data_IF_207917802594
#
_entry.id   IF_207917802594
#
_cell.length_a   1.000
_cell.length_b   1.000
_cell.length_c   1.000
_cell.angle_alpha   90.00
_cell.angle_beta   90.00
_cell.angle_gamma   90.00
#
_symmetry.space_group_name_H-M   'P 1'
#
loop_
_entity.id
_entity.type
_entity.pdbx_description
1 polymer ?
#
# COMPACT_ATOMS: atom_id res chain seq x y z
N UNK A 1 4.87 -34.96 -14.66
CA UNK A 1 5.61 -33.44 -14.27
C UNK A 1 5.50 -33.21 -13.71
N UNK A 2 3.85 -32.50 -13.16
CA UNK A 2 3.74 -31.21 -12.02
C UNK A 2 3.90 -32.25 -10.95
N UNK A 3 3.19 -33.20 -10.53
CA UNK A 3 2.85 -33.92 -9.58
C UNK A 3 4.29 -34.28 -8.86
N UNK A 4 5.57 -34.42 -9.37
CA UNK A 4 7.02 -34.55 -8.95
C UNK A 4 7.45 -33.71 -8.45
N UNK A 5 7.43 -32.51 -9.40
CA UNK A 5 7.99 -30.84 -8.80
C UNK A 5 7.22 -30.68 -7.68
N UNK A 6 6.24 -30.54 -7.35
CA UNK A 6 5.16 -30.60 -6.53
C UNK A 6 5.92 -30.86 -5.01
N UNK A 7 6.30 -32.25 -4.91
CA UNK A 7 6.94 -33.11 -4.28
C UNK A 7 7.99 -32.76 -3.50
N UNK A 8 8.72 -32.63 -4.70
CA UNK A 8 10.19 -31.74 -4.36
C UNK A 8 10.07 -30.54 -4.18
N UNK A 9 9.52 -29.43 -3.64
CA UNK A 9 9.00 -28.36 -3.77
C UNK A 9 8.17 -28.21 -1.93
N UNK A 10 7.61 -29.25 -1.41
CA UNK A 10 6.71 -29.48 -0.44
C UNK A 10 8.21 -29.71 0.52
N UNK A 11 9.34 -30.92 -0.06
CA UNK A 11 10.09 -31.18 0.67
C UNK A 11 11.12 -29.83 1.45
N UNK A 12 11.39 -28.60 1.07
CA UNK A 12 11.61 -27.54 1.51
C UNK A 12 11.11 -27.31 2.72
N UNK A 13 9.75 -27.26 2.90
CA UNK A 13 9.25 -26.64 3.75
C UNK A 13 10.23 -26.98 5.33
N UNK A 14 9.64 -26.10 6.06
CA UNK A 14 10.62 -26.33 7.29
C UNK A 14 12.15 -26.17 7.51
N UNK A 15 12.67 -26.28 6.33
CA UNK A 15 14.14 -26.20 6.15
C UNK A 15 14.83 -24.72 6.30
N UNK A 16 15.69 -24.68 6.87
CA UNK A 16 16.62 -23.31 7.22
C UNK A 16 16.88 -22.62 5.35
N UNK A 17 16.36 -21.28 5.91
CA UNK A 17 16.03 -20.64 4.45
C UNK A 17 17.25 -19.23 4.78
N UNK A 18 17.85 -18.99 5.95
CA UNK A 18 18.43 -18.11 6.30
C UNK A 18 18.83 -17.80 7.45
N UNK A 19 20.54 -17.54 8.39
CA UNK A 19 20.51 -17.26 9.20
C UNK A 19 21.82 -16.12 9.51
N UNK A 20 21.86 -15.67 10.24
CA UNK A 20 22.91 -14.77 10.20
C UNK A 20 23.16 -13.69 11.15
N UNK A 21 23.86 -12.50 11.56
CA UNK A 21 24.17 -11.05 12.26
C UNK A 21 23.90 -9.91 11.20
N UNK A 22 23.22 -9.09 11.54
CA UNK A 22 23.27 -7.93 10.63
C UNK A 22 24.41 -7.38 10.54
N UNK A 23 25.24 -7.00 9.59
CA UNK A 23 26.47 -6.56 9.16
C UNK A 23 26.62 -5.36 9.72
N UNK A 24 25.89 -4.52 10.69
CA UNK A 24 25.85 -3.09 12.04
C UNK A 24 24.92 -2.97 13.04
N UNK A 25 25.44 -3.21 13.83
CA UNK A 25 24.28 -2.71 15.06
C UNK A 25 23.58 -1.11 14.89
N UNK A 26 22.31 -1.61 15.43
CA UNK A 26 21.46 -0.65 15.07
C UNK A 26 22.21 0.88 15.14
N UNK A 27 21.93 1.61 14.61
CA UNK A 27 22.95 2.56 14.44
C UNK A 27 21.49 4.37 14.36
N UNK A 28 21.88 5.68 14.47
CA UNK A 28 21.38 6.79 14.49
C UNK A 28 21.44 7.39 12.96
N UNK A 29 22.71 6.95 12.03
CA UNK A 29 23.20 7.08 11.09
C UNK A 29 21.86 6.89 9.74
N UNK A 30 21.92 5.39 10.52
CA UNK A 30 21.11 4.55 9.54
C UNK A 30 19.28 5.13 9.32
N UNK A 31 18.75 5.06 11.20
CA UNK A 31 17.35 5.43 10.92
C UNK A 31 17.47 6.83 10.42
N UNK A 32 18.24 7.70 10.53
CA UNK A 32 18.12 9.29 9.92
C UNK A 32 18.14 9.06 8.58
N UNK A 33 19.06 8.34 7.72
CA UNK A 33 18.50 8.25 6.47
C UNK A 33 17.43 7.37 5.67
N UNK A 34 17.31 6.68 6.91
CA UNK A 34 15.88 5.94 6.69
C UNK A 34 14.53 7.17 6.63
N UNK A 35 14.34 7.64 7.62
CA UNK A 35 13.79 8.91 7.88
C UNK A 35 13.54 9.85 6.64
N UNK A 36 14.90 10.05 6.47
CA UNK A 36 15.14 11.34 5.42
C UNK A 36 14.36 10.67 4.07
N UNK A 37 14.84 9.68 3.49
CA UNK A 37 13.91 8.93 2.44
C UNK A 37 12.87 8.70 2.16
N UNK A 38 11.79 8.60 3.00
CA UNK A 38 10.77 8.71 3.73
C UNK A 38 10.17 9.86 3.83
N UNK A 39 11.08 11.04 3.99
CA UNK A 39 10.17 12.01 4.20
C UNK A 39 9.62 11.83 6.31
N UNK A 40 9.73 10.73 6.64
CA UNK A 40 9.36 10.52 8.05
C UNK A 40 9.48 11.56 9.52
N UNK A 41 8.94 12.53 9.90
CA UNK A 41 9.34 13.60 10.61
C UNK A 41 9.29 12.90 12.26
N UNK A 42 8.67 11.86 12.82
CA UNK A 42 8.05 11.60 13.82
C UNK A 42 9.53 11.45 15.02
N UNK A 43 9.17 12.63 15.95
CA UNK A 43 9.91 13.26 16.90
C UNK A 43 11.04 11.45 17.73
N UNK A 44 9.89 10.43 17.93
CA UNK A 44 10.83 9.61 18.43
C UNK A 44 12.00 9.02 17.60
N UNK A 45 11.83 8.71 16.45
CA UNK A 45 12.87 8.88 15.45
C UNK A 45 14.43 9.70 15.64
N UNK A 46 14.40 10.38 16.00
CA UNK A 46 15.36 11.89 16.59
C UNK A 46 15.94 12.50 17.76
N UNK A 47 16.96 13.07 18.18
CA UNK A 47 17.31 12.99 19.11
C UNK A 47 18.82 12.38 19.87
N UNK A 48 18.63 12.70 21.29
CA UNK A 48 19.85 12.13 21.92
C UNK A 48 19.93 10.25 21.28
N UNK A 49 18.80 9.63 21.87
CA UNK A 49 18.91 8.20 22.55
C UNK A 49 17.34 8.22 21.35
N UNK A 50 17.66 7.98 19.32
CA UNK A 50 16.69 7.72 18.90
C UNK A 50 15.62 6.28 18.57
N UNK A 51 15.12 6.08 18.80
CA UNK A 51 14.41 4.79 18.31
C UNK A 51 14.69 4.29 16.98
N UNK A 52 14.97 3.31 16.74
CA UNK A 52 14.66 2.45 15.22
C UNK A 52 12.76 2.71 14.58
N UNK A 53 12.68 3.37 13.91
CA UNK A 53 11.16 2.88 12.81
C UNK A 53 10.73 1.66 13.17
N UNK A 54 10.04 1.35 13.81
CA UNK A 54 9.27 -0.40 13.33
C UNK A 54 9.56 -0.70 11.52
N UNK A 55 9.11 -0.42 10.62
CA UNK A 55 9.30 -0.62 9.50
C UNK A 55 11.05 -0.95 9.12
N UNK A 56 12.10 -0.44 9.76
CA UNK A 56 13.04 -0.68 9.59
C UNK A 56 14.00 -2.37 10.33
N UNK A 57 12.57 -3.09 11.19
CA UNK A 57 13.08 -4.18 11.62
C UNK A 57 13.76 -5.17 9.91
N UNK A 58 13.35 -5.56 9.21
CA UNK A 58 13.53 -6.28 8.13
C UNK A 58 15.40 -5.46 7.53
N UNK A 59 15.43 -4.23 7.32
CA UNK A 59 16.42 -3.02 7.10
C UNK A 59 18.23 -3.31 7.69
N UNK A 60 17.85 -4.34 9.12
CA UNK A 60 19.30 -4.43 10.22
C UNK A 60 19.48 -5.44 9.66
N UNK A 61 18.67 -6.92 8.93
CA UNK A 61 18.96 -8.08 8.03
C UNK A 61 19.50 -8.35 6.74
N UNK A 62 19.43 -7.14 6.41
CA UNK A 62 19.87 -7.17 4.90
C UNK A 62 21.05 -7.19 4.56
N UNK A 63 21.53 -7.49 4.00
CA UNK A 63 22.92 -8.23 3.49
C UNK A 63 23.96 -7.64 2.74
N UNK A 64 22.98 -6.33 1.80
CA UNK A 64 23.59 -5.03 1.39
C UNK A 64 24.13 -5.31 -0.14
N UNK A 65 25.18 -4.54 -0.60
CA UNK A 65 25.36 -4.41 -2.05
C UNK A 65 26.28 -5.51 -1.94
N UNK A 66 27.37 -6.02 -1.33
CA UNK A 66 28.47 -6.92 -1.33
C UNK A 66 27.72 -8.47 -1.10
N UNK A 67 26.30 -8.61 -0.72
CA UNK A 67 25.95 -9.79 -0.37
C UNK A 67 26.25 -11.19 0.34
N UNK A 68 27.54 -10.71 0.76
CA UNK A 68 28.44 -11.88 1.68
C UNK A 68 27.53 -12.45 2.54
N UNK A 69 27.76 -13.45 3.17
CA UNK A 69 27.26 -14.29 4.88
C UNK A 69 27.07 -13.33 5.18
N UNK A 70 26.08 -12.92 6.36
CA UNK A 70 26.02 -12.49 7.54
C UNK A 70 27.20 -13.14 8.07
N UNK A 71 27.58 -11.90 9.13
CA UNK A 71 28.80 -12.48 9.72
C UNK A 71 28.82 -13.19 11.01
N UNK A 72 29.40 -13.79 11.50
CA UNK A 72 29.28 -14.76 12.29
C UNK A 72 29.32 -14.01 14.28
N UNK A 73 28.45 -14.08 14.80
CA UNK A 73 28.30 -13.63 16.11
C UNK A 73 29.97 -13.61 16.95
N UNK A 74 30.38 -12.52 17.24
CA UNK A 74 31.64 -13.20 18.00
C UNK A 74 30.96 -13.29 19.26
N UNK A 75 31.64 -14.77 19.41
CA UNK A 75 31.57 -15.54 20.59
C UNK A 75 30.34 -16.77 20.31
N UNK A 76 29.63 -17.04 19.23
CA UNK A 76 28.97 -18.10 19.22
C UNK A 76 29.78 -19.20 19.16
N UNK A 77 29.03 -20.12 19.37
CA UNK A 77 29.54 -21.90 19.60
C UNK A 77 30.17 -22.19 17.73
N UNK A 78 31.36 -22.70 18.23
CA UNK A 78 32.26 -22.72 16.88
C UNK A 78 31.46 -23.99 16.00
N UNK A 79 30.27 -23.57 15.18
CA UNK A 79 29.32 -24.67 14.23
C UNK A 79 29.17 -23.65 13.09
N UNK A 80 29.20 -24.39 11.83
CA UNK A 80 29.14 -23.39 10.93
C UNK A 80 27.52 -23.62 10.71
N UNK A 81 26.82 -22.47 10.26
CA UNK A 81 25.52 -22.32 10.28
C UNK A 81 24.88 -23.04 9.47
N UNK A 82 23.83 -24.17 9.72
CA UNK A 82 23.27 -24.86 8.56
C UNK A 82 23.21 -24.28 7.12
N UNK A 83 23.19 -25.01 6.53
CA UNK A 83 23.31 -24.19 5.04
C UNK A 83 21.77 -24.14 4.99
N UNK A 84 21.57 -23.14 4.20
CA UNK A 84 20.82 -22.39 3.30
C UNK A 84 19.93 -23.08 2.45
N UNK A 85 18.69 -23.54 2.73
CA UNK A 85 17.95 -24.31 1.72
C UNK A 85 17.18 -23.12 0.29
N UNK A 86 17.58 -22.14 0.40
CA UNK A 86 16.97 -20.92 -0.74
C UNK A 86 17.29 -21.29 -1.98
N UNK A 87 19.01 -21.18 -1.91
CA UNK A 87 19.93 -21.04 -3.26
C UNK A 87 19.39 -22.71 -4.15
N UNK A 88 19.41 -23.68 -3.04
CA UNK A 88 18.55 -25.23 -3.54
C UNK A 88 17.38 -25.08 -3.94
N UNK A 89 16.40 -24.38 -3.53
CA UNK A 89 15.09 -24.10 -4.08
C UNK A 89 15.07 -23.13 -5.10
N UNK A 90 15.90 -22.18 -5.30
CA UNK A 90 15.97 -21.23 -6.39
C UNK A 90 16.18 -21.66 -7.55
N UNK A 91 17.54 -22.22 -7.80
CA UNK A 91 18.04 -23.27 -8.35
C UNK A 91 16.80 -24.20 -9.05
N UNK A 92 16.31 -24.81 -8.23
CA UNK A 92 15.15 -26.10 -9.26
C UNK A 92 13.99 -25.47 -9.62
N UNK A 93 13.51 -24.31 -8.91
CA UNK A 93 12.72 -23.22 -9.83
C UNK A 93 13.26 -22.62 -10.79
N UNK A 94 14.03 -21.84 -11.11
CA UNK A 94 15.19 -21.48 -12.26
C UNK A 94 14.77 -22.86 -13.10
N UNK A 95 15.22 -24.10 -12.59
CA UNK A 95 15.31 -24.63 -13.72
C UNK A 95 13.94 -25.41 -14.68
N UNK A 96 12.32 -24.80 -13.72
CA UNK A 96 11.39 -25.12 -13.99
C UNK A 96 10.89 -23.80 -14.81
N UNK A 97 11.86 -22.91 -15.60
CA UNK A 97 11.91 -21.78 -15.64
C UNK A 97 10.94 -20.27 -15.17
N UNK A 98 11.19 -21.03 -13.63
CA UNK A 98 10.61 -19.60 -12.97
C UNK A 98 12.30 -18.51 -12.35
N UNK A 99 12.37 -17.65 -13.19
CA UNK A 99 13.76 -17.18 -12.92
C UNK A 99 13.57 -15.80 -12.62
N UNK A 100 12.16 -15.20 -13.14
CA UNK A 100 11.86 -13.83 -12.19
C UNK A 100 11.13 -13.93 -10.55
N UNK A 101 11.71 -13.14 -9.73
CA UNK A 101 11.07 -12.86 -9.00
C UNK A 101 10.57 -11.26 -8.35
N UNK A 102 9.25 -11.68 -7.50
CA UNK A 102 8.77 -9.90 -7.47
C UNK A 102 8.20 -10.58 -5.62
N UNK A 103 9.05 -9.46 -4.89
CA UNK A 103 7.60 -9.55 -3.49
C UNK A 103 6.40 -9.42 -3.51
N UNK A 104 5.41 -9.82 -2.75
CA UNK A 104 4.10 -9.72 -2.89
C UNK A 104 3.57 -9.21 -1.46
N UNK A 105 3.83 -10.00 -0.54
CA UNK A 105 3.74 -9.50 1.04
C UNK A 105 4.90 -9.79 1.82
N UNK A 106 4.29 -8.11 3.01
CA UNK A 106 5.21 -8.50 3.83
C UNK A 106 4.42 -8.38 5.21
N UNK A 107 4.73 -9.55 6.44
CA UNK A 107 3.93 -9.13 7.69
C UNK A 107 5.18 -8.92 8.81
N UNK A 108 4.97 -8.13 9.41
CA UNK A 108 5.78 -7.69 10.59
C UNK A 108 5.61 -7.87 11.97
N UNK A 109 5.73 -8.49 12.77
CA UNK A 109 5.40 -8.33 14.23
C UNK A 109 6.73 -7.82 14.87
N UNK A 110 6.04 -6.40 15.96
CA UNK A 110 7.36 -6.01 16.41
C UNK A 110 7.38 -6.16 18.54
N UNK A 111 7.87 -6.96 18.97
CA UNK A 111 7.95 -7.09 19.75
C UNK A 111 8.44 -5.95 21.37
N UNK A 112 9.04 -5.57 20.48
CA UNK A 112 9.44 -4.32 21.45
C UNK A 112 10.56 -3.26 20.19
N UNK A 113 10.60 -1.88 20.88
CA UNK A 113 11.71 -0.93 20.16
C UNK A 113 13.02 -1.49 19.93
N UNK A 114 13.72 -1.21 18.53
CA UNK A 114 14.99 -1.05 18.78
C UNK A 114 15.69 -0.22 19.15
N UNK A 115 17.30 0.35 19.53
CA UNK A 115 17.67 1.28 20.04
C UNK A 115 19.28 1.31 19.66
N UNK A 116 19.81 2.13 19.10
CA UNK A 116 21.40 2.32 18.89
C UNK A 116 22.30 1.29 20.08
N UNK A 117 23.04 1.02 18.76
CA UNK A 117 24.37 -0.19 19.65
C UNK A 117 23.75 -1.41 19.62
N UNK A 118 22.25 -1.88 19.68
CA UNK A 118 21.69 -3.35 19.69
C UNK A 118 22.88 -4.35 17.96
N UNK A 119 23.51 -5.74 18.97
CA UNK A 119 22.98 -6.19 17.64
C UNK A 119 22.06 -7.30 17.67
N UNK A 120 21.43 -7.27 16.16
CA UNK A 120 20.57 -7.78 15.21
C UNK A 120 21.19 -9.09 15.05
N UNK A 121 20.39 -10.46 15.41
CA UNK A 121 20.55 -11.82 15.04
C UNK A 121 19.08 -12.18 13.97
N UNK A 122 19.61 -13.18 13.12
CA UNK A 122 17.98 -14.12 13.04
C UNK A 122 18.23 -15.44 12.49
N UNK A 123 16.85 -16.07 12.33
CA UNK A 123 16.87 -17.31 11.89
C UNK A 123 15.90 -17.11 11.03
N UNK A 124 15.64 -17.97 9.49
CA UNK A 124 14.51 -17.85 8.51
C UNK A 124 14.56 -19.42 8.53
N UNK A 125 12.80 -19.65 8.32
CA UNK A 125 13.12 -20.58 7.76
C UNK A 125 11.76 -20.67 6.59
N UNK A 126 12.06 -21.91 5.93
CA UNK A 126 10.66 -21.95 4.50
C UNK A 126 9.65 -22.47 5.25
N UNK A 127 8.57 -21.53 5.59
CA UNK A 127 7.10 -21.69 6.12
C UNK A 127 6.61 -22.28 5.18
N UNK A 128 6.55 -22.15 3.13
CA UNK A 128 5.81 -23.01 2.84
C UNK A 128 6.04 -22.36 1.39
N UNK A 129 6.06 -23.65 0.27
CA UNK A 129 5.67 -23.55 -1.32
C UNK A 129 4.59 -23.95 -1.72
N UNK A 130 4.07 -22.71 -2.73
CA UNK A 130 2.57 -23.24 -3.14
C UNK A 130 2.76 -23.95 -4.51
N UNK A 131 1.82 -24.61 -4.47
CA UNK A 131 1.85 -25.34 -5.90
C UNK A 131 1.82 -24.12 -6.87
N UNK A 132 1.80 -24.95 -8.32
CA UNK A 132 2.36 -23.83 -9.48
C UNK A 132 1.04 -23.01 -10.15
N UNK A 133 0.57 -21.79 -9.46
CA UNK A 133 -0.27 -20.86 -9.65
C UNK A 133 -0.17 -20.02 -10.94
N UNK A 134 -0.78 -19.72 -11.67
CA UNK A 134 -0.81 -18.63 -12.71
C UNK A 134 -1.34 -17.43 -11.98
N UNK A 135 -0.42 -16.70 -12.11
CA UNK A 135 -0.93 -14.85 -12.64
C UNK A 135 -0.66 -13.96 -13.06
N UNK A 136 -1.10 -12.86 -12.94
CA UNK A 136 -0.83 -11.67 -13.89
C UNK A 136 -0.09 -11.63 -15.07
N UNK A 137 1.76 -12.27 -14.00
CA UNK A 137 2.96 -11.84 -14.18
C UNK A 137 3.38 -13.30 -15.40
N UNK A 138 2.73 -14.23 -15.21
CA UNK A 138 3.20 -15.70 -15.12
C UNK A 138 2.95 -16.73 -14.52
N UNK A 139 3.23 -18.24 -14.98
CA UNK A 139 3.31 -18.89 -13.94
C UNK A 139 4.36 -19.02 -13.06
N UNK A 140 4.04 -19.27 -11.03
CA UNK A 140 5.02 -19.30 -10.67
C UNK A 140 4.74 -19.82 -9.32
N UNK A 141 5.41 -20.03 -8.22
CA UNK A 141 5.23 -20.75 -7.16
C UNK A 141 5.10 -19.63 -6.12
N UNK A 142 4.80 -19.28 -5.20
CA UNK A 142 4.97 -18.55 -3.67
C UNK A 142 5.74 -19.01 -2.94
N UNK A 143 6.89 -18.57 -2.30
CA UNK A 143 7.85 -19.21 -1.32
C UNK A 143 7.39 -17.76 -0.42
N UNK A 144 6.67 -18.23 0.86
CA UNK A 144 7.04 -17.90 1.99
C UNK A 144 7.73 -18.24 2.75
N UNK A 145 8.53 -17.31 3.68
CA UNK A 145 9.91 -17.42 4.61
C UNK A 145 9.42 -16.63 5.86
N UNK A 146 9.40 -17.24 7.26
CA UNK A 146 9.63 -16.41 8.46
C UNK A 146 10.95 -16.42 8.91
N UNK A 147 11.23 -15.59 9.56
CA UNK A 147 12.26 -15.14 10.60
C UNK A 147 11.90 -14.36 11.58
N UNK A 148 12.69 -14.99 12.32
CA UNK A 148 12.46 -14.80 14.11
C UNK A 148 14.10 -13.58 13.77
N UNK A 149 13.54 -12.27 14.57
CA UNK A 149 14.68 -11.63 14.65
C UNK A 149 14.91 -11.25 16.43
N UNK A 150 16.27 -11.06 16.81
CA UNK A 150 16.74 -10.81 17.94
C UNK A 150 17.69 -10.00 17.86
N UNK A 151 17.58 -8.70 19.09
CA UNK A 151 18.37 -7.82 19.48
C UNK A 151 18.89 -8.37 20.46
N UNK A 152 20.40 -8.56 20.90
CA UNK A 152 21.36 -8.88 22.14
C UNK A 152 21.34 -9.85 22.42
N UNK A 153 20.68 -10.90 21.79
CA UNK A 153 19.83 -12.18 21.89
C UNK A 153 18.24 -12.41 22.28
N UNK A 154 17.82 -10.70 22.76
CA UNK A 154 16.35 -10.82 23.28
C UNK A 154 15.40 -10.60 21.91
N UNK A 155 14.42 -11.54 22.50
CA UNK A 155 13.11 -11.87 20.84
C UNK A 155 12.89 -10.33 20.37
N UNK A 156 12.84 -9.85 19.45
CA UNK A 156 12.85 -8.41 19.00
C UNK A 156 11.21 -8.12 18.19
N UNK A 157 11.15 -9.20 17.09
CA UNK A 157 10.27 -9.63 16.41
C UNK A 157 10.34 -10.31 15.57
N UNK A 158 9.50 -10.41 14.74
CA UNK A 158 9.11 -11.36 13.70
C UNK A 158 8.81 -10.72 12.35
N UNK A 159 9.63 -11.70 10.66
CA UNK A 159 9.10 -11.18 9.64
C UNK A 159 8.92 -12.24 9.18
N UNK A 160 7.09 -12.11 8.35
CA UNK A 160 7.04 -13.38 7.08
C UNK A 160 6.47 -12.05 6.01
N UNK A 161 7.78 -13.34 4.87
CA UNK A 161 8.32 -12.31 4.02
C UNK A 161 7.68 -13.62 2.48
N UNK A 162 6.54 -12.89 1.45
CA UNK A 162 6.29 -13.38 0.47
C UNK A 162 6.53 -13.23 -0.79
N UNK A 163 7.47 -14.06 -1.40
CA UNK A 163 6.98 -13.50 -2.85
C UNK A 163 7.22 -14.91 -4.29
N UNK A 164 6.48 -14.04 -5.38
CA UNK A 164 6.48 -14.64 -6.15
C UNK A 164 7.55 -15.26 -7.20
N UNK A 165 8.10 -16.36 -7.36
CA UNK A 165 9.02 -16.89 -8.33
C UNK A 165 8.08 -17.20 -9.41
N UNK A 166 8.45 -16.65 -10.80
CA UNK A 166 7.59 -16.69 -11.75
C UNK A 166 8.51 -17.48 -13.16
N UNK A 167 7.82 -17.89 -14.00
CA UNK A 167 8.33 -17.99 -15.51
C UNK A 167 7.65 -16.67 -15.86
N UNK A 168 8.58 -15.84 -16.55
CA UNK A 168 7.96 -14.74 -17.30
C UNK A 168 7.13 -15.25 -18.09
N UNK A 169 5.78 -14.59 -18.41
CA UNK A 169 4.97 -14.62 -19.63
C UNK A 169 5.91 -14.68 -20.64
N UNK A 170 5.52 -14.77 -21.82
CA UNK A 170 5.23 -13.75 -23.10
C UNK A 170 4.93 -12.62 -22.84
N UNK A 171 5.60 -11.48 -22.73
CA UNK A 171 5.02 -9.81 -22.39
C UNK A 171 3.34 -10.33 -22.80
N UNK A 172 2.82 -9.94 -21.70
CA UNK A 172 1.41 -9.88 -21.72
C UNK A 172 1.17 -9.02 -22.88
N UNK A 173 0.14 -9.86 -24.27
CA UNK A 173 0.59 -8.70 -25.37
C UNK A 173 -0.57 -7.57 -24.93
N UNK A 174 0.59 -6.67 -25.76
CA UNK A 174 0.80 -5.30 -24.96
C UNK A 174 -1.13 -4.46 -24.79
N UNK A 175 -1.32 -4.42 -23.87
CA UNK A 175 -2.76 -4.81 -23.69
C UNK A 175 -3.39 -3.61 -24.52
N UNK A 176 -4.21 -4.20 -25.21
CA UNK A 176 -4.60 -3.76 -26.33
C UNK A 176 -5.14 -2.48 -26.41
N UNK A 177 -4.23 -1.77 -26.75
CA UNK A 177 -4.02 0.16 -26.67
C UNK A 177 -4.24 0.78 -25.18
N UNK A 178 -3.85 2.00 -25.42
CA UNK A 178 -3.65 2.81 -23.91
C UNK A 178 -5.66 2.47 -23.59
N UNK A 179 -5.57 1.74 -22.26
CA UNK A 179 -6.83 1.33 -21.28
C UNK A 179 -7.80 2.86 -22.00
N UNK A 180 -8.75 2.81 -22.86
CA UNK A 180 -9.77 3.45 -22.84
C UNK A 180 -10.03 4.64 -21.98
N UNK A 181 -9.78 5.84 -22.05
CA UNK A 181 -9.62 6.63 -20.95
C UNK A 181 -11.31 6.48 -20.57
N UNK A 182 -11.85 7.06 -19.61
CA UNK A 182 -13.07 7.53 -18.85
C UNK A 182 -13.57 8.93 -19.62
N UNK A 183 -15.08 8.36 -19.96
CA UNK A 183 -15.78 9.78 -20.74
C UNK A 183 -15.31 10.82 -20.08
N UNK A 184 -14.92 11.86 -20.34
CA UNK A 184 -14.88 13.29 -19.90
C UNK A 184 -16.35 14.43 -19.63
N UNK A 185 -16.26 14.57 -18.60
CA UNK A 185 -17.39 15.31 -18.25
C UNK A 185 -17.95 16.05 -19.13
N UNK A 186 -19.37 16.61 -19.72
CA UNK A 186 -19.72 17.64 -20.46
C UNK A 186 -19.52 18.87 -19.48
N UNK A 187 -18.62 19.97 -19.51
CA UNK A 187 -18.74 21.18 -19.11
C UNK A 187 -19.33 22.29 -20.28
N UNK A 188 -20.82 22.71 -18.95
CA UNK A 188 -21.22 24.00 -19.64
C UNK A 188 -21.47 24.70 -18.64
N UNK A 189 -21.99 26.33 -18.64
CA UNK A 189 -21.82 27.35 -18.10
C UNK A 189 -22.92 26.76 -17.04
N UNK A 190 -23.95 25.83 -17.27
CA UNK A 190 -24.99 25.64 -15.69
C UNK A 190 -23.88 24.84 -14.57
N UNK A 191 -22.57 23.96 -15.10
CA UNK A 191 -21.87 23.10 -14.43
C UNK A 191 -20.74 23.06 -14.27
N UNK A 192 -19.87 24.26 -14.89
CA UNK A 192 -19.01 24.62 -14.81
C UNK A 192 -18.06 25.02 -13.24
N UNK A 193 -18.77 25.70 -12.56
CA UNK A 193 -18.41 25.85 -10.98
C UNK A 193 -18.31 24.41 -10.08
N UNK A 194 -19.71 23.60 -10.99
CA UNK A 194 -18.92 22.62 -10.05
C UNK A 194 -17.55 22.03 -10.24
N UNK A 195 -17.27 21.81 -11.59
CA UNK A 195 -16.11 21.47 -12.27
C UNK A 195 -15.05 21.57 -11.49
N UNK A 196 -15.06 23.47 -11.42
CA UNK A 196 -14.13 23.81 -10.91
C UNK A 196 -14.01 23.53 -9.48
N UNK A 197 -14.88 23.46 -8.51
CA UNK A 197 -14.26 22.39 -7.52
C UNK A 197 -13.81 21.53 -7.32
N UNK A 198 -14.25 20.92 -8.24
CA UNK A 198 -14.19 19.59 -8.08
C UNK A 198 -12.42 19.61 -8.64
N UNK A 199 -12.34 20.19 -9.35
CA UNK A 199 -10.47 20.64 -9.68
C UNK A 199 -9.75 20.93 -8.89
N UNK A 200 -10.31 21.98 -7.54
CA UNK A 200 -9.50 22.40 -6.51
C UNK A 200 -10.04 21.18 -5.52
N UNK A 201 -10.21 20.26 -5.49
CA UNK A 201 -10.75 19.42 -4.23
C UNK A 201 -11.70 19.53 -3.29
N UNK A 202 -12.97 20.55 -3.48
CA UNK A 202 -13.99 20.82 -3.02
C UNK A 202 -15.35 20.43 -3.65
N UNK A 203 -16.81 19.91 -2.89
CA UNK A 203 -17.51 19.55 -3.37
C UNK A 203 -18.53 20.67 -3.40
N UNK A 204 -18.78 21.40 -4.38
CA UNK A 204 -20.26 22.67 -4.12
C UNK A 204 -21.35 22.57 -4.32
N UNK A 205 -21.98 22.77 -3.42
CA UNK A 205 -24.00 22.69 -3.59
C UNK A 205 -24.00 23.99 -4.09
N UNK A 206 -25.04 24.22 -5.17
CA UNK A 206 -25.85 25.34 -5.29
C UNK A 206 -26.70 25.65 -4.12
N UNK A 207 -26.37 27.23 -3.44
CA UNK A 207 -27.59 27.59 -2.80
C UNK A 207 -28.32 28.49 -3.45
N UNK A 208 -29.66 28.57 -3.70
CA UNK A 208 -30.65 30.24 -3.92
C UNK A 208 -30.36 30.92 -3.22
N UNK A 209 -30.06 32.22 -3.60
CA UNK A 209 -30.13 33.63 -3.34
C UNK A 209 -31.20 34.10 -2.60
N UNK A 210 -32.38 33.67 -3.54
CA UNK A 210 -33.97 34.05 -3.11
C UNK A 210 -34.57 33.37 -1.92
N UNK A 211 -34.38 32.01 -2.00
CA UNK A 211 -35.30 31.53 -0.97
C UNK A 211 -34.50 30.54 0.49
N UNK A 212 -32.93 30.59 -0.11
CA UNK A 212 -31.88 29.48 0.42
C UNK A 212 -31.91 28.35 0.72
N UNK A 213 -32.80 27.37 -0.47
CA UNK A 213 -32.69 25.85 -0.81
C UNK A 213 -31.88 25.72 -1.21
N UNK A 214 -31.17 24.31 -0.84
CA UNK A 214 -30.06 23.75 -1.34
C UNK A 214 -30.23 23.22 -2.61
N UNK A 215 -29.32 22.83 -3.59
CA UNK A 215 -30.42 22.11 -4.97
C UNK A 215 -28.76 21.38 -5.41
N UNK A 216 -28.80 20.38 -5.46
CA UNK A 216 -27.93 19.18 -6.39
C UNK A 216 -29.06 18.09 -7.58
N UNK A 217 -28.27 18.12 -8.74
CA UNK A 217 -27.46 18.89 -9.54
C UNK A 217 -27.50 20.23 -9.85
N UNK A 218 -26.51 20.76 -10.47
CA UNK A 218 -26.48 21.93 -10.50
C UNK A 218 -27.29 22.61 -11.85
N UNK A 219 -28.29 23.37 -11.55
CA UNK A 219 -29.30 23.45 -12.33
C UNK A 219 -29.57 25.54 -12.40
N UNK A 220 -30.04 25.99 -13.48
CA UNK A 220 -29.88 27.22 -14.18
C UNK A 220 -31.12 28.20 -13.45
N UNK A 221 -31.81 27.80 -13.28
CA UNK A 221 -32.53 27.94 -11.82
C UNK A 221 -32.99 27.03 -11.15
N UNK A 222 -33.86 28.12 -10.01
CA UNK A 222 -34.43 27.55 -8.61
C UNK A 222 -35.84 27.02 -8.70
N UNK A 223 -35.74 25.46 -8.56
CA UNK A 223 -37.09 24.58 -8.99
C UNK A 223 -37.84 24.83 -7.57
N UNK A 224 -37.65 25.68 -6.58
CA UNK A 224 -38.53 26.17 -5.48
C UNK A 224 -39.31 27.47 -5.93
N UNK A 225 -38.44 28.48 -6.14
CA UNK A 225 -39.28 30.19 -6.36
C UNK A 225 -38.80 30.15 -8.08
N UNK A 226 -38.34 29.41 -8.85
CA UNK A 226 -37.70 30.26 -10.23
C UNK A 226 -36.62 30.71 -10.31
N UNK A 227 -36.12 31.71 -9.47
CA UNK A 227 -34.46 32.36 -9.11
C UNK A 227 -33.65 31.55 -10.40
N UNK A 228 -32.82 32.36 -10.97
CA UNK A 228 -31.72 32.07 -11.62
C UNK A 228 -30.43 32.58 -10.57
N UNK A 229 -30.59 33.05 -9.89
CA UNK A 229 -29.64 33.25 -8.87
C UNK A 229 -28.84 32.38 -7.81
N UNK A 230 -28.03 32.15 -7.40
CA UNK A 230 -27.16 31.36 -6.21
C UNK A 230 -26.14 31.71 -6.16
N UNK A 231 -25.28 31.28 -4.94
CA UNK A 231 -24.75 30.90 -3.76
C UNK A 231 -23.94 29.47 -4.22
N UNK A 232 -22.52 29.30 -3.88
CA UNK A 232 -22.07 28.06 -3.13
C UNK A 232 -21.84 27.68 -2.03
N UNK A 233 -22.50 26.29 -1.25
CA UNK A 233 -21.74 26.08 -0.14
C UNK A 233 -20.82 24.84 -0.58
N UNK A 234 -20.00 24.43 0.24
CA UNK A 234 -19.09 23.53 0.39
C UNK A 234 -19.42 22.50 0.83
N UNK A 235 -19.92 21.27 0.38
CA UNK A 235 -20.19 20.01 1.17
C UNK A 235 -19.14 19.68 2.18
N UNK A 236 -19.52 18.98 3.56
CA UNK A 236 -18.91 18.39 4.44
C UNK A 236 -18.47 16.83 4.06
N UNK A 237 -18.55 16.51 2.85
CA UNK A 237 -18.33 15.61 1.89
C UNK A 237 -18.59 14.18 2.77
N UNK A 238 -19.20 14.39 3.30
CA UNK A 238 -20.26 13.02 4.06
C UNK A 238 -21.42 12.81 3.83
N UNK A 239 -22.02 11.18 3.71
CA UNK A 239 -23.12 11.12 3.84
C UNK A 239 -23.79 9.66 3.83
N UNK A 240 -24.95 9.60 3.19
CA UNK A 240 -25.19 7.88 3.46
C UNK A 240 -25.78 7.54 1.76
N UNK A 241 -25.68 6.24 1.53
CA UNK A 241 -26.34 5.15 0.55
C UNK A 241 -27.27 5.75 0.76
N UNK A 242 -28.36 6.58 0.00
CA UNK A 242 -29.62 6.45 -0.67
C UNK A 242 -30.03 5.18 -1.58
N UNK A 243 -29.96 4.76 -2.57
CA UNK A 243 -30.08 3.48 -3.27
C UNK A 243 -28.50 3.18 -4.15
N UNK A 244 -28.15 2.06 -4.33
CA UNK A 244 -27.84 2.16 -5.60
C UNK A 244 -27.69 0.52 -6.51
N UNK A 245 -26.74 0.67 -7.85
CA UNK A 245 -26.84 -0.15 -8.67
C UNK A 245 -25.09 -0.78 -8.43
N UNK A 246 -25.25 -1.98 -8.94
CA UNK A 246 -23.90 -3.37 -9.23
C UNK A 246 -24.25 -3.21 -11.06
N UNK A 247 -23.01 -2.52 -11.29
CA UNK A 247 -22.95 -2.71 -12.87
C UNK A 247 -21.87 -3.95 -13.39
N UNK A 248 -22.82 -5.19 -13.84
CA UNK A 248 -22.31 -6.25 -13.67
C UNK A 248 -22.05 -5.99 -16.13
N UNK A 249 -22.93 -5.43 -16.74
CA UNK A 249 -22.87 -5.43 -18.17
C UNK A 249 -23.65 -4.01 -18.23
N UNK A 250 -23.77 -3.78 -19.47
CA UNK A 250 -22.42 -4.37 -20.80
C UNK A 250 -21.27 -4.00 -20.20
N UNK A 251 -19.67 -4.51 -20.53
CA UNK A 251 -18.92 -3.90 -19.73
C UNK A 251 -18.59 -2.73 -20.89
N UNK A 252 -18.27 -1.35 -19.79
CA UNK A 252 -17.57 -0.87 -20.23
C UNK A 252 -16.25 -0.54 -20.00
N UNK A 253 -15.52 -0.73 -21.15
CA UNK A 253 -13.82 -0.31 -21.54
C UNK A 253 -12.70 0.58 -20.27
N UNK A 254 -13.92 1.40 -19.92
CA UNK A 254 -12.88 2.32 -18.98
C UNK A 254 -13.44 1.71 -17.64
N UNK A 255 -13.74 1.21 -17.65
CA UNK A 255 -14.29 1.04 -16.15
C UNK A 255 -13.92 -0.47 -15.94
N UNK A 256 -14.15 -1.10 -14.73
CA UNK A 256 -13.84 -2.35 -14.44
C UNK A 256 -15.18 -3.52 -13.50
N UNK A 257 -15.70 -3.90 -14.09
CA UNK A 257 -17.36 -3.81 -13.49
C UNK A 257 -16.73 -5.66 -12.91
N UNK A 258 -17.35 -6.00 -11.58
CA UNK A 258 -18.76 -5.30 -10.98
C UNK A 258 -18.13 -4.05 -10.62
N UNK A 259 -18.98 -3.21 -10.87
CA UNK A 259 -18.82 -1.54 -9.80
C UNK A 259 -19.92 -1.14 -9.39
N UNK A 260 -20.12 -0.42 -7.87
CA UNK A 260 -21.53 0.39 -7.63
C UNK A 260 -21.82 1.72 -8.11
N UNK A 261 -22.43 2.05 -8.71
CA UNK A 261 -23.50 3.45 -8.68
C UNK A 261 -24.69 4.09 -7.76
N UNK A 262 -24.15 4.62 -7.00
CA UNK A 262 -24.88 5.09 -5.67
C UNK A 262 -25.46 6.79 -5.58
N UNK A 263 -26.81 6.46 -5.41
CA UNK A 263 -27.64 8.01 -5.08
C UNK A 263 -27.23 7.99 -3.32
N UNK A 264 -26.57 8.94 -3.55
CA UNK A 264 -25.77 9.26 -2.19
C UNK A 264 -26.57 10.42 -1.47
N UNK A 265 -27.51 10.48 -0.16
CA UNK A 265 -27.04 12.13 0.14
C UNK A 265 -26.56 12.43 1.21
N UNK A 266 -26.47 13.51 0.68
CA UNK A 266 -25.31 14.33 1.54
C UNK A 266 -26.17 14.96 3.14
N UNK A 267 -25.03 15.35 4.30
CA UNK A 267 -25.41 15.50 5.20
C UNK A 267 -25.99 17.23 5.23
N UNK A 268 -26.02 17.65 4.17
CA UNK A 268 -27.11 18.79 3.62
C UNK A 268 -28.24 18.66 2.94
N UNK A 269 -28.06 17.63 3.00
CA UNK A 269 -30.01 17.08 2.72
C UNK A 269 -30.24 16.75 1.11
N UNK A 270 -29.26 17.35 0.23
CA UNK A 270 -29.27 17.00 -1.15
C UNK A 270 -28.98 15.84 -1.85
N UNK A 271 -29.06 14.93 -2.94
CA UNK A 271 -28.72 13.96 -3.42
C UNK A 271 -27.41 13.97 -4.73
N UNK A 272 -26.96 13.33 -4.74
CA UNK A 272 -26.02 12.84 -5.98
C UNK A 272 -25.64 11.63 -6.53
N UNK A 273 -25.98 11.46 -7.49
CA UNK A 273 -24.80 10.20 -8.35
C UNK A 273 -23.59 10.00 -8.30
N UNK A 274 -22.98 9.02 -7.83
CA UNK A 274 -21.82 8.79 -8.12
C UNK A 274 -21.18 7.43 -7.71
N UNK A 275 -20.18 7.26 -7.86
CA UNK A 275 -19.25 5.50 -7.89
C UNK A 275 -19.12 5.49 -6.16
N UNK A 276 -19.86 4.24 -5.25
CA UNK A 276 -19.07 3.94 -3.84
C UNK A 276 -18.12 2.85 -4.35
N UNK A 277 -17.05 3.21 -3.64
CA UNK A 277 -15.87 2.47 -3.44
C UNK A 277 -14.78 2.42 -2.19
N UNK A 278 -14.28 1.50 -2.06
CA UNK A 278 -13.77 0.96 -0.84
C UNK A 278 -14.34 -0.61 -0.22
N UNK A 279 -15.53 -0.96 -0.88
CA UNK A 279 -16.67 -1.62 -0.42
C UNK A 279 -16.76 -2.49 -1.78
N UNK A 280 -16.38 -4.11 -1.22
CA UNK A 280 -17.27 -4.87 -2.14
C UNK A 280 -18.90 -4.98 -2.88
N UNK A 281 -18.98 -4.41 -3.98
CA UNK A 281 -20.01 -4.05 -4.79
C UNK A 281 -21.27 -4.94 -4.24
N UNK A 282 -21.34 -6.06 -3.64
CA UNK A 282 -22.25 -7.36 -3.04
C UNK A 282 -22.58 -6.94 -1.11
N UNK A 283 -21.67 -6.23 -0.77
CA UNK A 283 -21.59 -5.46 0.59
C UNK A 283 -22.15 -4.05 0.71
N UNK A 284 -22.39 -3.50 -0.70
CA UNK A 284 -23.22 -2.18 0.03
C UNK A 284 -25.00 -2.69 0.35
N UNK A 285 -24.99 -1.42 1.47
CA UNK A 285 -26.44 -1.01 1.95
C UNK A 285 -27.01 0.14 2.08
N UNK A 286 -28.28 0.10 1.77
CA UNK A 286 -29.01 1.38 1.87
C UNK A 286 -28.87 1.72 3.29
N UNK A 287 -28.75 3.26 3.55
CA UNK A 287 -28.31 3.38 4.99
C UNK A 287 -26.50 4.00 5.20
N UNK A 288 -25.64 2.88 4.18
CA UNK A 288 -24.89 2.53 4.61
C UNK A 288 -23.84 3.81 4.74
N UNK A 289 -22.73 4.41 5.39
CA UNK A 289 -22.34 6.15 5.68
C UNK A 289 -21.24 5.69 4.51
N UNK A 290 -21.27 7.11 4.09
CA UNK A 290 -19.96 7.34 2.68
C UNK A 290 -19.43 8.77 3.56
N UNK A 291 -18.39 8.67 2.93
CA UNK A 291 -17.34 9.91 2.54
C UNK A 291 -16.68 10.29 1.07
N UNK A 292 -16.77 11.99 0.72
CA UNK A 292 -16.45 11.79 -0.35
C UNK A 292 -14.80 11.62 -0.78
N UNK A 293 -14.30 11.31 -1.41
CA UNK A 293 -12.62 11.10 -2.30
C UNK A 293 -12.85 11.75 -3.34
N UNK A 294 -11.51 11.92 -4.08
CA UNK A 294 -11.59 12.38 -5.23
C UNK A 294 -10.66 11.63 -5.92
N UNK A 295 -11.07 10.68 -6.70
CA UNK A 295 -10.34 10.23 -7.48
C UNK A 295 -9.77 10.34 -9.11
N UNK A 296 -8.40 10.52 -9.49
CA UNK A 296 -7.96 10.60 -10.95
C UNK A 296 -8.47 10.04 -11.83
N UNK A 297 -9.06 10.07 -12.92
CA UNK A 297 -9.48 9.26 -13.90
C UNK A 297 -8.31 9.56 -15.04
N UNK A 298 -7.50 10.16 -15.35
CA UNK A 298 -6.51 10.18 -16.33
C UNK A 298 -6.12 11.77 -16.90
N UNK A 299 -5.30 12.17 -17.12
CA UNK A 299 -5.05 13.41 -17.79
C UNK A 299 -5.37 14.44 -16.62
N UNK A 300 -5.35 14.82 -15.68
CA UNK A 300 -5.37 15.74 -14.69
C UNK A 300 -7.45 15.76 -14.24
N UNK A 301 -8.02 15.07 -14.95
CA UNK A 301 -9.19 14.69 -14.47
C UNK A 301 -9.37 14.47 -13.38
N UNK A 302 -10.51 14.94 -12.37
CA UNK A 302 -10.57 14.24 -10.94
C UNK A 302 -12.36 13.99 -11.04
N UNK A 303 -12.89 12.52 -10.16
CA UNK A 303 -13.95 12.57 -10.10
C UNK A 303 -14.28 12.80 -8.38
N UNK A 304 -15.46 13.18 -8.09
CA UNK A 304 -15.70 13.10 -7.36
C UNK A 304 -16.42 11.57 -6.68
N UNK A 305 -16.35 10.76 -5.17
CA UNK A 305 -16.70 9.37 -5.88
C UNK A 305 -16.81 8.96 -4.29
N UNK A 306 -17.33 8.47 -3.50
CA UNK A 306 -17.77 8.17 -2.02
C UNK A 306 -17.71 7.15 -1.78
N UNK A 307 -16.41 6.48 -0.58
CA UNK A 307 -15.92 5.47 -0.09
C UNK A 307 -16.91 5.42 1.35
N UNK A 308 -17.04 4.05 1.10
CA UNK A 308 -17.59 3.18 2.34
C UNK A 308 -17.39 3.17 3.66
N UNK A 309 -17.83 3.82 4.41
CA UNK A 309 -17.27 3.54 5.54
C UNK A 309 -18.12 2.72 6.68
N UNK A 310 -17.78 1.69 7.31
CA UNK A 310 -18.04 0.77 7.98
C UNK A 310 -18.36 1.04 9.42
N UNK A 311 -19.21 0.67 9.94
CA UNK A 311 -19.64 1.14 10.94
C UNK A 311 -19.31 0.77 11.98
N UNK A 312 -18.62 1.82 12.97
CA UNK A 312 -17.94 1.70 14.12
C UNK A 312 -16.29 1.80 13.25
N UNK A 313 -15.99 2.38 12.40
CA UNK A 313 -14.75 2.60 12.21
C UNK A 313 -14.42 4.04 11.51
N UNK A 314 -13.59 4.86 11.77
CA UNK A 314 -13.07 6.30 11.87
C UNK A 314 -12.29 6.74 10.44
N UNK A 315 -12.66 7.35 9.77
CA UNK A 315 -11.86 7.79 8.33
C UNK A 315 -10.33 8.44 9.19
N UNK A 316 -9.59 7.94 8.46
CA UNK A 316 -8.19 8.46 8.39
C UNK A 316 -7.55 9.81 7.44
N UNK A 317 -7.32 10.93 7.98
CA UNK A 317 -6.74 12.01 6.95
C UNK A 317 -5.84 11.27 5.71
N UNK A 318 -6.25 12.08 4.82
CA UNK A 318 -5.29 10.94 3.54
C UNK A 318 -3.53 11.53 3.65
N UNK A 319 -3.06 10.81 3.03
CA UNK A 319 -1.52 11.13 2.65
C UNK A 319 -0.98 11.25 1.44
N UNK A 320 -0.76 11.96 0.98
CA UNK A 320 0.03 11.86 -0.22
C UNK A 320 1.41 12.48 -0.38
N UNK A 321 1.87 11.29 -1.58
CA UNK A 321 3.06 11.48 -1.53
C UNK A 321 3.70 11.18 -3.18
N UNK A 322 4.31 12.43 -3.68
CA UNK A 322 5.17 12.47 -5.08
C UNK A 322 6.07 10.94 -5.23
N UNK A 323 5.65 10.24 -6.30
CA UNK A 323 6.58 9.10 -6.30
C UNK A 323 7.72 9.83 -7.20
N UNK A 324 8.98 9.93 -6.44
CA UNK A 324 9.84 10.55 -7.67
C UNK A 324 11.03 9.70 -7.56
N UNK A 325 11.93 10.10 -8.52
CA UNK A 325 13.12 8.93 -8.72
C UNK A 325 13.80 8.96 -7.13
N UNK A 326 14.53 10.10 -6.65
CA UNK A 326 15.11 10.48 -5.81
C UNK A 326 14.27 9.54 -4.94
N UNK A 327 13.13 9.74 -4.29
CA UNK A 327 12.58 8.90 -3.27
C UNK A 327 12.86 7.14 -3.34
N UNK A 328 12.76 6.78 -4.85
CA UNK A 328 12.50 5.09 -4.96
C UNK A 328 14.25 4.88 -4.75
N UNK A 329 15.21 5.48 -4.88
CA UNK A 329 16.54 5.06 -4.89
C UNK A 329 17.15 5.88 -3.41
N UNK A 330 16.38 6.46 -2.70
CA UNK A 330 17.27 6.92 -1.67
C UNK A 330 16.37 5.74 -0.75
N UNK A 331 15.24 5.69 -0.78
CA UNK A 331 14.69 3.89 -0.46
C UNK A 331 14.94 3.03 -0.68
N UNK A 332 15.74 2.42 -1.73
CA UNK A 332 16.41 1.39 -1.97
C UNK A 332 17.51 1.41 -0.79
N UNK A 333 18.47 2.31 -0.88
CA UNK A 333 19.58 2.65 -0.48
C UNK A 333 19.68 2.77 1.00
N UNK A 334 18.75 3.40 1.51
CA UNK A 334 18.05 3.87 2.98
C UNK A 334 17.41 2.06 3.82
N UNK A 335 17.01 1.45 2.93
CA UNK A 335 16.76 -0.27 3.26
C UNK A 335 17.69 -1.29 3.01
N UNK A 336 18.94 -0.46 2.16
CA UNK A 336 20.21 -1.88 2.07
C UNK A 336 19.43 -2.50 1.15
N UNK A 337 18.24 -2.34 0.33
CA UNK A 337 17.89 -3.23 -0.86
C UNK A 337 19.00 -3.03 -2.04
N UNK A 338 19.81 -3.40 -2.42
CA UNK A 338 20.47 -2.93 -3.83
C UNK A 338 19.74 -3.57 -4.78
N UNK A 339 18.38 -4.19 -5.06
CA UNK A 339 18.55 -4.47 -6.37
C UNK A 339 18.20 -3.79 -7.27
N UNK A 340 18.83 -3.95 -8.44
CA UNK A 340 18.99 -3.45 -9.28
C UNK A 340 17.58 -2.56 -9.81
N UNK A 341 16.37 -3.28 -9.84
CA UNK A 341 15.26 -3.08 -10.06
C UNK A 341 14.78 -1.62 -9.93
N UNK A 342 15.62 -0.99 -8.75
CA UNK A 342 15.16 -0.18 -7.73
C UNK A 342 15.97 0.84 -8.44
N UNK A 343 17.37 0.82 -8.69
CA UNK A 343 18.18 2.05 -9.19
C UNK A 343 18.30 1.98 -10.57
N UNK A 344 18.24 1.17 -11.25
CA UNK A 344 18.98 1.20 -12.48
C UNK A 344 17.65 0.80 -13.97
N UNK A 345 17.60 1.49 -14.31
CA UNK A 345 16.40 1.53 -15.44
C UNK A 345 16.89 0.45 -16.13
N UNK A 346 18.08 0.61 -16.46
CA UNK A 346 18.02 -0.42 -17.86
C UNK A 346 17.93 -2.32 -17.71
N UNK A 347 18.44 -2.45 -16.32
CA UNK A 347 18.38 -3.46 -15.43
C UNK A 347 16.89 -3.86 -15.43
N UNK A 348 16.04 -2.88 -14.72
CA UNK A 348 14.71 -2.27 -15.31
C UNK A 348 13.93 -3.00 -15.75
N UNK A 349 14.40 -2.36 -17.32
CA UNK A 349 13.81 -2.73 -18.39
C UNK A 349 13.87 -3.87 -18.93
N UNK A 350 15.15 -4.54 -19.07
CA UNK A 350 15.67 -5.81 -19.22
C UNK A 350 15.13 -6.51 -18.57
N UNK A 351 14.38 -6.43 -17.33
CA UNK A 351 13.57 -7.59 -16.55
C UNK A 351 11.80 -7.05 -16.66
N UNK A 352 11.57 -6.55 -17.55
CA UNK A 352 10.20 -6.44 -18.18
C UNK A 352 9.43 -4.98 -17.48
N UNK A 353 10.17 -4.31 -16.49
CA UNK A 353 9.68 -3.25 -16.34
C UNK A 353 9.40 -1.80 -16.46
N UNK A 354 8.73 -0.60 -16.99
CA UNK A 354 9.06 0.06 -17.73
C UNK A 354 10.16 1.36 -17.19
N UNK A 355 10.42 1.43 -16.19
CA UNK A 355 11.43 2.22 -15.27
C UNK A 355 11.57 1.10 -13.97
N UNK A 356 12.78 1.84 -13.50
CA UNK A 356 12.85 2.02 -11.70
C UNK A 356 11.64 1.70 -11.37
N UNK A 357 11.62 0.93 -10.11
CA UNK A 357 10.10 1.27 -8.81
C UNK A 357 10.54 1.27 -7.81
N UNK A 358 9.44 1.68 -7.12
CA UNK A 358 9.79 1.46 -5.10
C UNK A 358 9.91 -0.07 -4.60
N UNK A 359 10.37 -0.24 -4.14
CA UNK A 359 10.39 -1.60 -3.20
C UNK A 359 9.96 -1.53 -1.82
N UNK A 360 9.15 -3.00 -1.27
CA UNK A 360 8.07 -3.22 -0.39
C UNK A 360 8.83 -2.80 1.08
N UNK A 361 10.30 -2.16 1.33
CA UNK A 361 10.67 -1.58 2.20
C UNK A 361 9.97 -0.40 2.63
N UNK A 362 10.53 0.17 1.36
CA UNK A 362 9.64 1.93 1.23
C UNK A 362 8.39 1.90 0.90
N UNK A 363 7.56 0.95 0.99
CA UNK A 363 6.19 0.84 1.03
C UNK A 363 5.89 0.79 2.33
N UNK A 364 6.43 -0.07 2.89
CA UNK A 364 6.50 -0.21 4.40
C UNK A 364 6.62 0.94 5.72
N UNK A 365 7.92 1.72 5.11
CA UNK A 365 7.86 2.96 6.02
C UNK A 365 7.24 4.35 6.01
N UNK A 366 6.12 3.99 4.13
CA UNK A 366 5.54 5.09 4.13
C UNK A 366 4.28 5.04 4.87
N UNK A 367 3.54 3.37 4.92
CA UNK A 367 2.44 3.10 5.54
C UNK A 367 2.50 3.14 7.20
N UNK A 368 4.16 3.00 7.69
CA UNK A 368 4.45 3.49 9.36
C UNK A 368 4.35 4.81 9.54
N UNK A 369 4.74 5.86 8.44
CA UNK A 369 5.03 7.13 8.41
C UNK A 369 3.78 7.32 8.67
N UNK A 370 2.43 6.99 7.87
CA UNK A 370 1.29 6.99 7.70
C UNK A 370 0.28 7.14 8.89
N UNK A 371 0.54 6.29 9.55
CA UNK A 371 0.39 5.66 11.14
C UNK A 371 0.91 6.87 12.12
N UNK A 372 2.03 6.57 11.92
CA UNK A 372 2.66 8.21 12.62
C UNK A 372 1.82 9.25 12.69
N UNK A 373 1.89 9.75 11.26
CA UNK A 373 1.30 11.54 11.00
C UNK A 373 -0.09 11.42 11.65
N UNK A 374 -0.96 10.35 12.06
CA UNK A 374 -1.99 10.16 12.33
C UNK A 374 -2.69 10.00 13.92
N UNK A 375 -1.76 9.37 14.42
CA UNK A 375 -2.11 8.72 15.89
C UNK A 375 -0.29 9.39 17.05
N UNK A 376 0.25 9.94 16.31
CA UNK A 376 1.77 11.04 16.60
C UNK A 376 2.44 10.05 17.27
N UNK A 377 3.58 10.69 18.19
CA UNK A 377 4.67 9.60 18.45
C UNK A 377 4.75 8.72 19.63
N UNK A 378 3.15 8.20 20.45
CA UNK A 378 3.12 7.52 21.10
C UNK A 378 2.24 6.44 21.08
N UNK A 379 2.08 5.89 19.37
CA UNK A 379 1.59 5.12 18.78
C UNK A 379 2.86 4.43 18.95
N UNK A 380 2.27 3.08 19.39
CA UNK A 380 3.07 1.53 19.44
C UNK A 380 2.70 0.78 18.41
N UNK A 381 3.16 0.26 16.64
CA UNK A 381 2.85 -0.44 15.99
C UNK A 381 3.38 -2.30 16.66
N UNK A 382 2.33 -2.77 16.90
CA UNK A 382 2.01 -4.09 17.31
C UNK A 382 2.84 -4.93 15.78
N UNK A 383 1.83 -4.65 14.80
CA UNK A 383 1.64 -5.53 13.96
C UNK A 383 1.33 -4.94 12.37
N UNK A 384 2.05 -5.15 11.47
CA UNK A 384 1.89 -4.62 10.43
C UNK A 384 2.12 -5.61 8.93
N UNK A 385 0.96 -5.73 8.02
CA UNK A 385 0.72 -6.81 7.59
C UNK A 385 0.17 -6.01 6.25
N UNK A 386 1.15 -6.26 4.95
CA UNK A 386 1.62 -5.35 3.80
C UNK A 386 0.77 -6.49 2.34
N UNK A 387 0.14 -6.12 1.77
CA UNK A 387 0.41 -7.45 0.15
C UNK A 387 0.47 -5.45 -0.88
N UNK A 388 1.14 -5.93 -1.85
CA UNK A 388 1.42 -5.26 -3.14
C UNK A 388 0.61 -5.74 -4.19
N UNK A 389 0.24 -4.72 -4.89
CA UNK A 389 -0.73 -4.62 -5.84
C UNK A 389 0.25 -4.22 -7.16
N UNK A 390 -0.06 -3.03 -7.58
CA UNK A 390 0.67 -2.79 -8.76
C UNK A 390 1.94 -1.84 -8.23
N UNK A 391 2.95 -1.56 -8.77
CA UNK A 391 4.14 -1.18 -9.05
C UNK A 391 4.04 0.35 -8.77
N UNK A 392 4.89 1.30 -7.91
CA UNK A 392 5.16 3.02 -8.22
C UNK A 392 6.09 2.52 -8.94
N UNK A 393 5.91 3.85 -9.80
CA UNK A 393 6.84 4.07 -10.48
C UNK A 393 7.24 6.09 -10.79
N UNK A 394 8.66 6.46 -11.18
CA UNK A 394 8.83 7.56 -11.27
C UNK A 394 7.53 8.41 -11.87
N UNK A 395 7.18 9.54 -11.50
CA UNK A 395 6.27 10.47 -12.03
C UNK A 395 4.52 10.09 -11.25
N UNK A 396 4.49 9.16 -10.30
CA UNK A 396 3.34 8.44 -10.20
C UNK A 396 3.00 9.89 -8.75
N UNK A 397 1.86 9.62 -8.54
CA UNK A 397 1.50 9.87 -7.01
C UNK A 397 0.37 8.78 -5.95
N UNK A 398 1.11 8.16 -4.90
CA UNK A 398 0.82 7.62 -3.97
C UNK A 398 -0.10 8.14 -3.26
N UNK A 399 -1.52 7.94 -3.14
CA UNK A 399 -2.11 8.43 -2.03
C UNK A 399 -2.66 7.05 -0.99
N UNK A 400 -2.23 7.08 0.31
CA UNK A 400 -2.45 6.55 1.28
C UNK A 400 -3.89 6.95 2.18
N UNK A 401 -4.78 6.37 2.36
CA UNK A 401 -5.92 6.25 3.17
C UNK A 401 -6.41 5.35 4.40
N UNK A 402 -7.27 5.75 4.63
CA UNK A 402 -7.01 4.48 6.20
C UNK A 402 -8.44 4.94 6.70
N UNK A 403 -8.59 3.42 7.24
CA UNK A 403 -9.39 3.68 8.80
C UNK A 403 -9.24 3.22 9.75
N UNK A 404 -9.68 3.30 11.21
CA UNK A 404 -9.47 2.66 12.45
C UNK A 404 -10.61 2.48 13.35
N UNK A 405 -10.61 1.62 13.70
CA UNK A 405 -11.84 0.80 15.01
C UNK A 405 -12.28 2.02 15.62
N UNK A 406 -13.22 2.59 15.78
CA UNK A 406 -13.26 3.15 16.75
C UNK A 406 -13.25 3.09 18.44
N UNK A 407 -13.67 1.77 18.71
CA UNK A 407 -13.54 0.62 19.92
C UNK A 407 -12.63 -0.05 19.64
N UNK A 408 -11.43 -0.29 21.03
CA UNK A 408 -10.46 -1.27 20.79
C UNK A 408 -9.30 -1.22 21.38
N UNK A 409 -8.87 -2.00 21.85
CA UNK A 409 -7.49 -2.01 22.45
C UNK A 409 -6.70 -3.09 22.64
N UNK A 410 -5.43 -4.09 21.70
CA UNK A 410 -4.93 -2.84 20.83
C UNK A 410 -6.47 -2.33 19.42
N UNK A 411 -5.78 -0.84 18.76
CA UNK A 411 -6.69 -0.42 17.68
C UNK A 411 -6.06 -1.66 16.45
N UNK A 412 -7.39 -1.86 15.23
CA UNK A 412 -6.90 -2.10 13.94
C UNK A 412 -7.14 -0.92 12.90
N UNK A 413 -5.72 -0.64 12.26
CA UNK A 413 -6.19 0.03 11.14
C UNK A 413 -5.82 -0.68 9.59
N UNK A 414 -6.92 -0.32 9.20
CA UNK A 414 -6.73 -0.74 7.52
C UNK A 414 -6.10 0.80 6.46
N UNK A 415 -4.93 0.24 5.82
CA UNK A 415 -4.78 1.19 5.14
C UNK A 415 -4.63 0.77 3.88
N UNK A 416 -4.98 1.76 2.66
CA UNK A 416 -5.35 1.53 1.19
C UNK A 416 -3.85 2.62 0.54
N UNK A 417 -3.38 2.16 0.01
CA UNK A 417 -2.44 2.69 -1.29
C UNK A 417 -2.45 3.18 -2.69
N UNK A 418 -3.07 4.09 -3.16
CA UNK A 418 -3.40 3.75 -4.58
C UNK A 418 -2.50 5.07 -5.58
N UNK A 419 -2.55 4.60 -6.40
CA UNK A 419 -1.64 5.30 -7.93
C UNK A 419 -2.37 5.63 -8.78
N UNK A 420 -1.82 6.06 -10.22
CA UNK A 420 -2.60 5.68 -11.54
C UNK A 420 -2.96 4.51 -12.11
N UNK A 421 -1.67 3.37 -11.42
CA UNK A 421 -2.55 2.17 -11.93
C UNK A 421 -3.16 1.48 -11.08
N UNK A 422 -3.72 2.25 -10.13
CA UNK A 422 -4.58 1.45 -9.34
C UNK A 422 -4.00 0.85 -7.62
N UNK A 423 -4.23 -0.05 -7.62
CA UNK A 423 -4.20 -0.27 -5.93
C UNK A 423 -2.58 -0.83 -5.87
N UNK A 424 -1.91 -0.06 -5.17
CA UNK A 424 -0.15 -0.16 -4.81
C UNK A 424 -0.02 -1.01 -3.66
N UNK A 425 -0.90 -0.89 -2.60
CA UNK A 425 -1.25 -1.50 -0.95
C UNK A 425 -2.20 -1.84 -0.55
N UNK A 426 -1.97 -2.40 0.17
CA UNK A 426 -3.05 -3.00 1.69
C UNK A 426 -2.62 -3.33 2.26
N UNK A 427 -2.89 -2.46 3.88
CA UNK A 427 -1.93 -3.20 4.73
C UNK A 427 -3.39 -3.06 6.05
N UNK A 428 -3.22 -4.23 7.09
CA UNK A 428 -3.76 -4.21 8.25
C UNK A 428 -2.69 -3.64 9.52
N UNK A 429 -3.12 -3.07 10.13
CA UNK A 429 -1.97 -2.36 11.35
C UNK A 429 -2.61 -2.82 12.20
N UNK A 430 -2.04 -2.91 13.66
CA UNK A 430 -2.28 -3.10 15.28
C UNK A 430 -1.56 -2.19 15.73
N UNK A 431 -1.84 -1.24 16.37
CA UNK A 431 -1.49 -0.60 17.25
C UNK A 431 -2.10 -0.63 18.40
N UNK A 432 -1.22 -0.02 19.61
CA UNK A 432 -1.39 0.12 20.90
C UNK A 432 -0.78 1.52 21.45
N UNK A 433 -1.73 2.61 21.85
CA UNK A 433 -1.59 3.27 22.74
C UNK A 433 -0.41 3.29 23.87
N UNK A 434 1.32 3.94 23.61
CA UNK A 434 2.06 3.47 24.69
C UNK A 434 1.17 4.20 26.04
N UNK A 435 0.74 3.40 27.00
CA UNK A 435 0.17 3.72 28.35
C UNK A 435 0.77 5.11 28.75
N UNK A 436 -0.14 5.63 29.38
CA UNK A 436 -0.19 6.93 30.22
C UNK A 436 0.38 6.79 31.08
#
# INVERSE_FOLDING_TARGET
MSSDLDRRLRAYQGRPAACGTGKDPVNAPMIRHWCEAIGDRNPAWAGKEPLAPPAMLQVWTMAGLSGGPPVDPPGGPSGSPPPSALPELTALLAESGCTAVVATDCEQEYLRPLRPGEVITFESVIESVSPRKKTRLGHGHFITTVMEIRADGIPAGRHRFRVLRYAPGAPPEKPAGPRPERPRPVVNRDNAGFWDGVAERRLLIQRCTACGRLRFPWLPGCAACGSPHWTTVESAGTGTVHSYVVMHHPPFPAFDPPYAVGLIELAEGVRMISNVVGVEPGRITVGMPVRLEFLSAGEGQLLPVFRAVEPGRRMLPPMTVPITRTLIVAGALASRDFQDVHHDPEAARAKGAPDIFMNILTTNGLVGRYIGENFGPRAVIEKMAIRLGVPNYPGDTLTLTGTVAEDGDPREVTVTGVNALGRHVSAAVVLREAGR
#
